data_IF_343452058118
#
_entry.id   IF_343452058118
#
_cell.length_a   1.000
_cell.length_b   1.000
_cell.length_c   1.000
_cell.angle_alpha   90.00
_cell.angle_beta   90.00
_cell.angle_gamma   90.00
#
_symmetry.space_group_name_H-M   'P 1'
#
loop_
_entity.id
_entity.type
_entity.pdbx_description
1 polymer ?
#
# COMPACT_ATOMS: atom_id res chain seq x y z
N UNK A 1 20.90 9.52 13.18
CA UNK A 1 20.11 10.61 13.52
C UNK A 1 19.06 10.92 14.59
N UNK A 2 18.40 12.25 15.29
CA UNK A 2 18.00 12.34 16.28
C UNK A 2 16.17 12.11 15.99
N UNK A 3 15.54 11.37 16.55
CA UNK A 3 14.35 11.15 16.22
C UNK A 3 13.56 11.96 16.75
N UNK A 4 14.07 13.25 17.25
CA UNK A 4 13.25 14.30 17.55
C UNK A 4 12.96 15.26 16.45
N UNK A 5 13.77 14.93 15.29
CA UNK A 5 14.09 16.03 14.86
C UNK A 5 13.57 15.59 13.30
N UNK A 6 13.51 14.11 12.80
CA UNK A 6 13.71 13.03 11.66
C UNK A 6 12.08 13.19 11.26
N UNK A 7 12.10 13.28 9.77
CA UNK A 7 10.48 12.93 9.52
C UNK A 7 9.84 11.90 9.24
N UNK A 8 8.51 11.80 9.38
CA UNK A 8 7.97 10.69 10.05
C UNK A 8 6.97 9.62 8.31
N UNK A 9 7.61 8.51 8.28
CA UNK A 9 6.56 7.97 7.15
C UNK A 9 5.56 7.28 7.66
N UNK A 10 4.15 7.10 7.33
CA UNK A 10 3.55 5.95 7.43
C UNK A 10 3.50 4.95 6.20
N UNK A 11 3.27 3.41 6.60
CA UNK A 11 3.27 2.61 5.76
C UNK A 11 2.42 1.37 5.69
N UNK A 12 1.57 1.84 4.40
CA UNK A 12 0.78 0.69 4.34
C UNK A 12 1.10 -0.34 3.16
N UNK A 13 1.04 -1.42 3.90
CA UNK A 13 1.25 -2.99 3.11
C UNK A 13 -0.10 -3.00 1.50
N UNK A 14 0.55 -3.93 0.85
CA UNK A 14 -0.12 -4.11 -0.73
C UNK A 14 -1.61 -4.86 -0.11
N UNK A 15 -1.99 -5.47 -1.70
CA UNK A 15 -2.69 -6.01 -1.40
C UNK A 15 -4.20 -5.75 -1.14
N UNK A 16 -4.39 -4.93 -0.88
CA UNK A 16 -5.11 -4.79 0.86
C UNK A 16 -5.28 -5.86 1.51
N UNK A 17 -4.95 -5.90 3.34
CA UNK A 17 -5.07 -7.11 4.03
C UNK A 17 -3.43 -7.65 3.91
N UNK A 18 -2.59 -7.19 3.12
CA UNK A 18 -1.30 -7.33 3.91
C UNK A 18 -0.84 -7.00 4.37
N UNK A 19 0.02 -7.68 5.93
CA UNK A 19 0.62 -6.93 6.87
C UNK A 19 1.61 -5.90 6.74
N UNK A 20 1.84 -4.92 7.04
CA UNK A 20 2.44 -3.54 7.15
C UNK A 20 3.85 -4.17 8.12
N UNK A 21 3.48 -4.71 9.27
CA UNK A 21 4.65 -5.17 10.01
C UNK A 21 5.21 -6.14 9.72
N UNK A 22 4.65 -7.07 8.97
CA UNK A 22 5.30 -8.30 8.16
C UNK A 22 6.42 -7.44 7.20
N UNK A 23 5.51 -6.76 6.19
CA UNK A 23 6.89 -5.50 5.29
C UNK A 23 8.26 -5.41 6.25
N UNK A 24 7.93 -4.16 7.14
CA UNK A 24 9.20 -3.51 8.16
C UNK A 24 10.03 -5.06 8.48
N UNK A 25 9.45 -6.32 8.71
CA UNK A 25 10.46 -7.33 9.16
C UNK A 25 11.12 -8.21 7.64
N UNK A 26 10.55 -7.85 6.94
CA UNK A 26 11.01 -8.44 5.29
C UNK A 26 11.93 -7.36 4.60
N UNK A 27 11.38 -5.80 4.45
CA UNK A 27 11.87 -5.50 3.57
C UNK A 27 13.05 -4.00 3.90
N UNK A 28 12.01 -3.46 4.51
CA UNK A 28 13.11 -1.96 4.88
C UNK A 28 12.52 -1.08 6.62
N UNK A 29 12.05 -1.98 7.17
CA UNK A 29 12.63 -2.11 8.67
C UNK A 29 13.77 -2.05 9.39
N UNK A 30 13.53 -1.75 10.72
CA UNK A 30 15.25 -1.85 10.97
C UNK A 30 15.54 -3.30 11.43
N UNK A 31 14.92 -4.48 11.53
CA UNK A 31 15.38 -5.81 11.56
C UNK A 31 14.67 -6.77 10.37
N UNK A 32 15.75 -7.58 10.43
CA UNK A 32 15.07 -8.76 9.13
C UNK A 32 14.78 -10.06 9.81
N UNK A 33 14.19 -10.78 9.69
CA UNK A 33 13.52 -11.77 10.15
C UNK A 33 14.59 -13.17 8.96
N UNK A 34 14.97 -14.16 9.80
CA UNK A 34 15.59 -15.05 9.36
C UNK A 34 14.27 -16.24 8.27
N UNK A 35 15.06 -17.40 8.22
CA UNK A 35 14.35 -18.09 7.14
C UNK A 35 13.50 -19.00 8.40
N UNK A 36 14.13 -19.13 9.04
CA UNK A 36 13.60 -19.76 10.88
C UNK A 36 12.41 -19.00 11.53
N UNK A 37 12.32 -17.54 11.28
CA UNK A 37 11.52 -16.72 11.43
C UNK A 37 11.95 -16.33 13.11
N UNK A 38 13.18 -16.37 13.39
CA UNK A 38 14.05 -15.53 14.13
C UNK A 38 14.45 -14.21 13.89
N UNK A 39 14.58 -13.30 14.68
CA UNK A 39 15.11 -11.69 14.25
C UNK A 39 16.93 -12.47 14.04
N UNK A 40 17.05 -11.60 13.17
CA UNK A 40 18.67 -12.01 12.69
C UNK A 40 19.67 -10.67 12.69
N UNK A 41 19.24 -9.93 12.11
CA UNK A 41 20.23 -8.81 11.89
C UNK A 41 19.29 -7.53 11.81
N UNK A 42 20.69 -6.44 11.93
CA UNK A 42 19.93 -4.82 12.13
C UNK A 42 19.83 -5.03 10.37
N UNK A 43 18.98 -4.13 10.25
CA UNK A 43 19.02 -3.78 8.47
C UNK A 43 19.96 -2.54 8.29
N UNK A 44 21.14 -2.46 7.75
CA UNK A 44 21.74 -1.32 7.45
C UNK A 44 21.23 -0.10 6.53
N UNK A 45 19.79 -0.32 5.52
CA UNK A 45 19.24 -0.06 4.71
C UNK A 45 18.07 0.34 5.15
N UNK A 46 17.74 0.16 6.85
CA UNK A 46 16.54 0.60 7.02
C UNK A 46 16.65 1.92 7.00
N UNK A 47 14.83 2.10 6.43
CA UNK A 47 14.14 3.40 6.82
C UNK A 47 14.36 4.18 7.44
N UNK A 48 14.18 3.62 8.83
CA UNK A 48 14.27 3.85 10.55
C UNK A 48 15.45 4.69 10.67
N UNK A 49 16.90 4.26 10.04
CA UNK A 49 18.11 5.51 10.71
C UNK A 49 17.75 6.57 9.77
N UNK A 50 17.24 7.22 9.30
CA UNK A 50 16.52 8.42 8.53
C UNK A 50 15.57 8.95 9.39
N UNK A 51 14.16 8.57 9.31
CA UNK A 51 13.13 8.58 9.87
C UNK A 51 12.14 8.14 10.86
N UNK A 52 10.96 8.40 11.17
CA UNK A 52 10.00 8.20 12.15
C UNK A 52 9.42 7.18 11.83
N UNK A 53 9.07 5.72 11.62
CA UNK A 53 8.22 4.96 11.05
C UNK A 53 7.35 4.42 11.74
N UNK A 54 6.04 4.81 10.74
CA UNK A 54 4.46 4.19 11.46
C UNK A 54 3.74 2.60 10.38
N UNK A 55 4.08 1.81 10.73
CA UNK A 55 3.53 1.08 10.17
C UNK A 55 2.02 0.36 10.48
N UNK A 56 1.53 0.72 9.80
CA UNK A 56 -0.47 -0.04 9.62
C UNK A 56 -1.10 -1.27 9.00
N UNK A 57 -1.34 -2.27 9.75
CA UNK A 57 -2.25 -3.01 9.48
C UNK A 57 -3.45 -2.31 8.98
N UNK A 58 -3.76 -2.28 7.88
CA UNK A 58 -5.14 -2.04 6.88
C UNK A 58 -5.43 -2.57 5.75
N UNK A 59 -6.90 -3.00 5.48
CA UNK A 59 -7.91 -3.01 6.20
C UNK A 59 -8.01 -3.54 7.54
N UNK A 60 -9.66 -3.52 8.34
CA UNK A 60 -9.31 -3.99 9.84
C UNK A 60 -9.23 -4.97 9.88
N UNK A 61 -9.22 -6.19 8.86
CA UNK A 61 -9.20 -7.64 9.24
C UNK A 61 -7.88 -8.03 9.02
N UNK A 62 -6.71 -6.76 8.67
CA UNK A 62 -5.37 -6.77 7.83
C UNK A 62 -4.41 -7.36 9.02
N UNK A 63 -3.75 -8.21 9.19
CA UNK A 63 -2.42 -8.54 10.12
C UNK A 63 -3.10 -8.48 11.42
N UNK A 64 -2.56 -7.65 12.40
CA UNK A 64 -2.51 -7.66 14.33
C UNK A 64 -4.10 -6.79 14.36
N UNK A 65 -4.35 -6.11 12.92
CA UNK A 65 -5.81 -5.24 13.22
C UNK A 65 -7.11 -6.51 13.48
N UNK A 66 -7.79 -5.70 14.71
CA UNK A 66 -9.15 -6.30 15.08
C UNK A 66 -10.26 -5.40 14.71
N UNK A 67 -10.71 -5.74 13.52
CA UNK A 67 -11.81 -5.07 12.80
C UNK A 67 -12.59 -5.35 12.09
N UNK A 68 -13.88 -5.28 11.70
CA UNK A 68 -14.71 -5.40 10.46
C UNK A 68 -13.96 -5.09 9.39
N UNK A 69 -13.84 -6.07 8.18
CA UNK A 69 -13.72 -5.34 6.77
C UNK A 69 -14.69 -4.20 6.17
N UNK A 70 -13.56 -3.41 5.89
CA UNK A 70 -14.66 -2.13 5.38
C UNK A 70 -15.37 -2.32 4.02
N UNK A 71 -16.16 -1.98 3.98
CA UNK A 71 -16.92 -1.82 3.01
C UNK A 71 -16.41 -1.63 1.49
N UNK A 72 -15.40 -0.67 1.44
CA UNK A 72 -15.27 -0.07 0.25
C UNK A 72 -13.77 0.77 0.43
N UNK A 73 -12.89 1.29 -0.35
CA UNK A 73 -12.05 1.79 -0.09
C UNK A 73 -12.18 3.05 0.51
N UNK A 74 -13.61 3.90 0.51
CA UNK A 74 -13.38 5.42 1.05
C UNK A 74 -13.60 5.16 2.51
N UNK A 75 -14.28 4.29 3.40
CA UNK A 75 -14.52 3.88 4.79
C UNK A 75 -12.66 3.28 4.77
N UNK A 76 -12.39 2.70 4.21
CA UNK A 76 -10.86 2.46 4.52
C UNK A 76 -9.69 3.63 4.98
N UNK A 77 -9.96 4.50 4.08
CA UNK A 77 -9.62 5.65 4.42
C UNK A 77 -10.00 6.88 4.77
N UNK A 78 -11.37 6.73 5.26
CA UNK A 78 -12.05 7.37 6.63
C UNK A 78 -11.71 6.80 8.25
N UNK A 79 -11.35 5.40 8.16
CA UNK A 79 -10.66 5.19 9.26
C UNK A 79 -9.42 5.36 9.66
N UNK A 80 -8.73 5.27 8.46
CA UNK A 80 -7.53 5.72 8.34
C UNK A 80 -7.21 7.50 8.52
N UNK A 81 -8.01 8.24 8.75
CA UNK A 81 -8.18 9.73 9.31
C UNK A 81 -8.56 10.00 10.02
N UNK A 82 -9.49 8.70 10.77
CA UNK A 82 -9.36 8.80 12.20
C UNK A 82 -8.55 8.42 13.18
N UNK A 83 -7.64 7.13 12.92
CA UNK A 83 -6.73 6.93 13.07
C UNK A 83 -5.79 7.97 13.23
N UNK A 84 -5.22 7.97 12.39
CA UNK A 84 -3.97 9.86 12.44
C UNK A 84 -4.33 10.87 13.46
N UNK A 85 -5.59 11.35 12.79
CA UNK A 85 -6.33 12.02 14.14
C UNK A 85 -5.90 11.54 15.71
N UNK A 86 -6.48 10.72 15.99
CA UNK A 86 -6.13 10.29 17.29
C UNK A 86 -5.13 9.76 17.48
N UNK A 87 -3.94 9.38 16.65
CA UNK A 87 -2.30 8.83 16.84
C UNK A 87 -1.62 10.59 17.23
N UNK A 88 -2.03 11.40 16.42
CA UNK A 88 -1.26 12.79 16.49
C UNK A 88 -1.56 13.53 17.40
N UNK A 89 -2.74 13.53 18.19
CA UNK A 89 -3.03 13.99 19.42
C UNK A 89 -2.78 13.57 20.16
N UNK A 90 -2.38 12.13 20.54
CA UNK A 90 -1.14 11.45 21.71
C UNK A 90 -0.33 11.57 21.18
N UNK A 91 0.18 11.54 19.91
CA UNK A 91 1.96 11.36 19.89
C UNK A 91 2.26 12.37 18.98
N UNK A 92 1.75 14.10 19.06
CA UNK A 92 2.27 15.19 18.21
C UNK A 92 3.27 14.74 17.33
N UNK A 93 4.69 14.53 18.59
CA UNK A 93 5.78 14.46 17.96
C UNK A 93 6.03 13.85 16.60
N UNK A 94 4.96 12.51 16.35
CA UNK A 94 5.65 11.90 15.35
C UNK A 94 4.44 12.80 14.28
N UNK A 95 3.75 13.74 14.09
CA UNK A 95 3.28 14.55 12.74
C UNK A 95 4.27 15.16 12.82
N UNK A 96 5.53 15.32 11.79
CA UNK A 96 6.35 15.99 11.41
C UNK A 96 6.86 15.33 10.11
N UNK A 97 6.61 16.04 9.22
CA UNK A 97 7.15 15.71 7.86
C UNK A 97 6.34 14.93 7.68
N UNK A 98 4.99 14.07 7.36
CA UNK A 98 4.64 13.27 7.15
C UNK A 98 4.30 12.65 5.90
N UNK A 99 5.30 12.10 5.47
CA UNK A 99 4.81 11.01 4.57
C UNK A 99 4.22 9.66 4.23
N UNK A 100 2.92 9.87 3.38
CA UNK A 100 2.13 8.50 3.37
C UNK A 100 2.91 7.51 2.27
N UNK A 101 3.11 6.30 2.44
CA UNK A 101 3.57 4.98 1.63
C UNK A 101 2.79 3.64 1.51
N UNK A 102 2.76 3.77 -0.04
CA UNK A 102 1.79 2.53 -0.01
C UNK A 102 2.46 1.87 -1.19
N UNK A 103 2.28 0.58 -1.18
CA UNK A 103 2.50 -1.03 -1.63
C UNK A 103 1.21 -1.15 -3.06
N UNK A 104 1.39 -1.34 -4.16
CA UNK A 104 0.21 -2.20 -4.77
C UNK A 104 -0.99 -1.51 -4.80
N UNK A 105 -1.89 -2.14 -4.52
CA UNK A 105 -3.06 -1.68 -4.50
C UNK A 105 -3.26 -0.66 -3.46
N UNK A 106 -2.60 -0.76 -2.18
CA UNK A 106 -2.66 0.63 -1.30
C UNK A 106 -1.92 1.51 -2.00
N UNK A 107 -1.40 2.10 -2.98
CA UNK A 107 -0.99 3.28 -3.51
C UNK A 107 -2.21 4.02 -3.45
N UNK A 108 -3.18 3.59 -3.98
CA UNK A 108 -4.65 4.22 -4.30
C UNK A 108 -5.08 4.61 -3.08
N UNK A 109 -4.77 3.86 -1.67
CA UNK A 109 -5.24 4.22 -0.63
C UNK A 109 -4.78 5.12 -0.47
N UNK A 110 -3.19 5.32 -0.29
CA UNK A 110 -2.36 6.97 0.79
C UNK A 110 -2.49 7.69 -0.39
N UNK A 111 -3.01 7.52 -1.80
CA UNK A 111 -3.01 8.70 -2.78
C UNK A 111 -4.36 9.27 -2.08
N UNK A 112 -5.69 8.47 -1.79
CA UNK A 112 -6.93 9.04 -1.64
C UNK A 112 -6.82 9.50 0.03
N UNK A 113 -6.32 9.20 0.65
CA UNK A 113 -5.75 9.59 2.18
C UNK A 113 -5.06 10.60 2.18
N UNK A 114 -4.22 11.19 1.26
CA UNK A 114 -3.46 12.65 1.31
C UNK A 114 -3.94 13.26 0.57
N UNK A 115 -4.99 12.90 -0.11
CA UNK A 115 -6.28 14.05 -0.99
C UNK A 115 -7.36 14.37 0.04
N UNK A 116 -6.96 13.52 0.81
CA UNK A 116 -8.61 13.72 1.77
C UNK A 116 -7.93 14.71 3.34
N UNK A 117 -6.38 14.36 3.67
CA UNK A 117 -5.95 15.18 4.45
C UNK A 117 -5.95 16.95 3.64
N UNK A 118 -5.96 16.89 2.61
CA UNK A 118 -5.18 18.12 2.11
C UNK A 118 -6.42 19.08 1.87
N UNK A 119 -7.81 17.99 1.75
CA UNK A 119 -8.88 19.02 1.68
C UNK A 119 -9.86 19.01 3.38
N UNK A 120 -8.77 18.96 4.03
CA UNK A 120 -9.33 18.76 5.61
C UNK A 120 -8.23 19.16 6.27
N UNK A 121 -8.13 20.84 6.24
CA UNK A 121 -7.34 21.63 7.09
C UNK A 121 -7.45 21.40 8.17
N UNK A 122 -8.22 21.55 9.16
CA UNK A 122 -8.83 21.79 10.33
C UNK A 122 -8.21 20.19 11.47
N UNK A 123 -7.73 19.22 10.59
CA UNK A 123 -6.87 17.86 10.95
C UNK A 123 -5.66 18.14 11.75
N UNK A 124 -4.96 19.74 11.21
CA UNK A 124 -3.49 19.90 11.43
C UNK A 124 -2.39 18.72 11.17
N UNK A 125 -2.90 17.68 9.99
CA UNK A 125 -1.94 16.96 10.07
C UNK A 125 -0.42 17.81 8.52
N UNK A 126 0.86 17.40 9.56
CA UNK A 126 1.71 18.02 8.61
C UNK A 126 1.99 17.45 7.63
N UNK A 127 1.34 16.89 6.56
CA UNK A 127 1.60 16.30 5.32
C UNK A 127 2.43 16.78 4.14
N UNK A 128 3.81 16.24 3.89
CA UNK A 128 4.26 16.45 2.64
C UNK A 128 4.73 15.56 1.73
N UNK A 129 4.23 14.67 1.69
CA UNK A 129 4.42 13.73 0.53
C UNK A 129 3.20 12.70 0.41
N UNK A 130 3.65 11.81 -0.64
CA UNK A 130 2.55 10.24 -1.31
C UNK A 130 3.55 9.72 -2.07
N UNK A 131 4.74 8.88 -1.34
CA UNK A 131 5.12 7.65 -2.20
C UNK A 131 4.11 6.42 -2.60
N UNK A 132 4.11 6.44 -3.73
CA UNK A 132 3.19 5.21 -4.34
C UNK A 132 4.43 4.10 -4.96
N UNK A 133 4.80 2.94 -3.93
CA UNK A 133 5.68 2.20 -4.45
C UNK A 133 4.71 0.79 -5.14
N UNK A 134 5.37 0.63 -7.00
CA UNK A 134 5.11 -0.32 -7.32
C UNK A 134 3.11 -0.32 -7.42
N UNK A 135 2.67 0.83 -7.95
CA UNK A 135 1.43 1.13 -6.99
C UNK A 135 0.53 0.45 -8.56
N UNK A 136 -0.77 0.02 -7.77
CA UNK A 136 -1.62 0.09 -9.04
C UNK A 136 -2.37 1.08 -9.61
N UNK A 137 -2.06 2.03 -9.88
CA UNK A 137 -2.65 3.20 -10.42
C UNK A 137 -2.40 3.25 -11.68
N UNK A 138 -4.29 2.96 -12.04
CA UNK A 138 -4.88 3.01 -13.44
C UNK A 138 -4.94 1.20 -13.95
N UNK A 139 -5.77 0.84 -13.68
CA UNK A 139 -5.78 -0.97 -13.61
C UNK A 139 -5.04 -1.10 -15.41
N UNK A 140 -6.21 -0.53 -16.12
CA UNK A 140 -6.25 -0.67 -17.54
C UNK A 140 -4.77 -0.35 -18.39
N UNK A 141 -4.08 0.76 -17.87
CA UNK A 141 -3.06 0.84 -18.60
C UNK A 141 -1.57 0.21 -17.71
N UNK A 142 -1.56 -0.02 -16.37
CA UNK A 142 -0.60 -1.06 -16.01
C UNK A 142 -0.96 -2.34 -16.91
N UNK A 143 -2.13 -2.73 -17.03
CA UNK A 143 -2.04 -3.91 -17.73
C UNK A 143 -2.06 -3.96 -19.07
N UNK A 144 -1.93 -2.99 -19.84
CA UNK A 144 -1.78 -2.78 -21.14
C UNK A 144 -0.06 -2.27 -21.24
N UNK A 145 0.65 -2.17 -20.36
CA UNK A 145 1.94 -2.06 -19.85
C UNK A 145 2.77 -3.28 -19.75
N UNK A 146 2.30 -4.07 -19.41
CA UNK A 146 2.49 -5.40 -18.91
C UNK A 146 2.34 -5.92 -20.06
N UNK A 147 1.44 -6.23 -20.65
CA UNK A 147 1.44 -6.78 -21.98
C UNK A 147 2.30 -6.59 -23.32
N UNK A 148 2.40 -5.31 -23.18
CA UNK A 148 3.89 -4.57 -24.24
C UNK A 148 4.99 -5.31 -23.47
N UNK A 149 5.24 -5.09 -22.41
CA UNK A 149 6.28 -5.58 -22.21
C UNK A 149 6.62 -7.16 -21.77
N UNK A 150 5.82 -7.96 -22.21
CA UNK A 150 5.05 -9.33 -22.16
C UNK A 150 6.39 -9.52 -23.86
N UNK A 151 5.16 -8.88 -24.55
CA UNK A 151 5.56 -9.02 -25.97
C UNK A 151 7.32 -8.78 -26.63
N UNK A 152 7.74 -8.02 -25.84
CA UNK A 152 9.44 -7.44 -25.93
C UNK A 152 10.36 -8.15 -25.53
N UNK A 153 9.55 -8.46 -24.50
CA UNK A 153 10.50 -9.17 -23.37
C UNK A 153 10.52 -11.25 -24.20
N UNK A 154 9.23 -11.36 -25.14
CA UNK A 154 8.90 -12.80 -25.65
C UNK A 154 8.43 -13.46 -24.11
N UNK A 155 7.99 -13.10 -23.70
CA UNK A 155 6.88 -14.04 -22.49
C UNK A 155 6.33 -14.52 -22.52
N UNK A 156 5.47 -14.05 -23.86
CA UNK A 156 3.98 -14.53 -24.37
C UNK A 156 4.09 -16.12 -24.94
N UNK A 157 3.41 -16.65 -24.65
CA UNK A 157 2.88 -17.92 -25.04
C UNK A 157 3.08 -18.28 -26.39
N UNK A 158 4.04 -18.92 -27.47
CA UNK A 158 4.38 -18.83 -28.59
C UNK A 158 1.96 -19.00 -29.86
N UNK A 159 2.00 -19.33 -29.00
CA UNK A 159 0.51 -19.58 -29.70
C UNK A 159 -0.48 -18.82 -29.29
N UNK A 160 -1.11 -18.16 -30.97
CA UNK A 160 -2.36 -16.78 -30.47
C UNK A 160 -3.21 -16.96 -30.18
N UNK A 161 -4.10 -18.14 -30.43
CA UNK A 161 -5.21 -18.83 -29.62
C UNK A 161 -5.17 -18.47 -28.28
N UNK A 162 -3.92 -19.07 -27.60
CA UNK A 162 -3.54 -19.28 -26.42
C UNK A 162 -3.34 -17.78 -25.56
N UNK A 163 -2.56 -16.77 -26.49
CA UNK A 163 -2.35 -15.69 -26.07
C UNK A 163 -4.10 -14.58 -26.28
N UNK A 164 -4.48 -14.61 -27.26
CA UNK A 164 -6.24 -14.29 -27.14
C UNK A 164 -6.93 -14.89 -25.62
N UNK A 165 -7.00 -16.13 -25.56
CA UNK A 165 -7.59 -16.77 -24.42
C UNK A 165 -7.00 -15.93 -23.13
N UNK A 166 -6.26 -15.71 -23.13
CA UNK A 166 -5.51 -15.53 -21.85
C UNK A 166 -6.22 -14.04 -21.54
N UNK A 167 -5.79 -12.88 -22.63
CA UNK A 167 -6.34 -11.64 -22.69
C UNK A 167 -7.61 -11.20 -22.65
N UNK A 168 -8.36 -12.25 -23.58
CA UNK A 168 -9.79 -12.06 -23.32
C UNK A 168 -10.53 -12.01 -21.80
N UNK A 169 -9.98 -13.12 -21.45
CA UNK A 169 -10.50 -13.60 -19.78
C UNK A 169 -9.87 -11.98 -18.73
N UNK A 170 -8.53 -11.83 -19.14
CA UNK A 170 -8.27 -10.80 -18.02
C UNK A 170 -8.93 -9.44 -18.40
N UNK A 171 -9.23 -9.07 -19.47
CA UNK A 171 -9.58 -7.76 -19.86
C UNK A 171 -11.06 -7.97 -19.32
N UNK A 172 -11.87 -8.96 -19.80
CA UNK A 172 -13.24 -9.21 -19.13
C UNK A 172 -13.67 -8.50 -17.50
N UNK A 173 -12.33 -9.84 -16.77
CA UNK A 173 -12.40 -9.57 -15.15
C UNK A 173 -12.36 -7.99 -14.92
N UNK A 174 -11.14 -7.41 -15.37
CA UNK A 174 -11.17 -6.02 -14.94
C UNK A 174 -11.61 -4.79 -15.76
N UNK A 175 -13.08 -5.44 -16.42
CA UNK A 175 -14.01 -4.43 -17.49
C UNK A 175 -15.49 -4.71 -16.34
N UNK A 176 -15.73 -6.09 -15.85
CA UNK A 176 -16.27 -6.20 -14.95
C UNK A 176 -16.24 -5.36 -13.17
N UNK A 177 -15.14 -5.13 -12.96
CA UNK A 177 -14.16 -4.65 -12.08
C UNK A 177 -14.00 -3.25 -12.27
N UNK A 178 -14.38 -2.58 -13.32
CA UNK A 178 -14.31 -1.21 -13.56
C UNK A 178 -15.97 -0.64 -13.71
N UNK A 179 -16.60 -1.53 -14.20
CA UNK A 179 -18.39 -1.21 -14.43
C UNK A 179 -19.24 -1.03 -13.38
N UNK A 180 -18.85 -2.18 -11.95
CA UNK A 180 -19.65 -2.36 -11.03
C UNK A 180 -19.50 -2.32 -9.86
N UNK A 181 -18.16 -1.40 -9.33
CA UNK A 181 -17.53 -1.24 -8.39
C UNK A 181 -17.16 -2.51 -7.54
N UNK A 182 -15.91 -2.44 -6.54
CA UNK A 182 -14.91 -3.06 -6.22
C UNK A 182 -15.97 -4.59 -5.62
N UNK A 183 -15.80 -5.85 -6.78
CA UNK A 183 -16.12 -6.73 -6.06
C UNK A 183 -14.63 -7.53 -6.05
N UNK A 184 -13.43 -7.29 -5.50
CA UNK A 184 -12.40 -7.89 -5.37
C UNK A 184 -12.65 -9.51 -4.99
N UNK A 185 -13.30 -10.11 -4.88
CA UNK A 185 -13.39 -11.51 -4.82
C UNK A 185 -12.73 -12.73 -4.97
N UNK A 186 -12.36 -12.18 -6.38
CA UNK A 186 -12.24 -13.26 -7.35
C UNK A 186 -10.71 -13.48 -8.12
N UNK A 187 -9.51 -12.10 -7.29
CA UNK A 187 -8.18 -12.51 -8.19
C UNK A 187 -7.35 -12.66 -7.30
N UNK A 188 -7.49 -13.12 -6.08
CA UNK A 188 -6.59 -14.66 -5.29
C UNK A 188 -6.84 -15.67 -5.75
N UNK A 189 -7.00 -16.61 -6.68
CA UNK A 189 -5.89 -18.50 -7.18
C UNK A 189 -5.30 -18.27 -8.80
#
# INVERSE_FOLDING_TARGET
KSPETSPTFLYIGGGLGSSSIGTAATVNGPCTMNRNGLVQLLNRYSWTEDSNSIWVDAPGTTGFSLGPMESDLAKVVENLVHFLDGLFKDHGNLNRDLHLVGTSASASVVAMLGSTIVKKPQLKINLKGVMMRHGLVGPLSIYQGCLTMAKERKLLPAGESERRRHFSTVRQVFYQAGTNGPRFESICM
#
